data_IF_818585944981
#
_entry.id   IF_818585944981
#
_cell.length_a   1.000
_cell.length_b   1.000
_cell.length_c   1.000
_cell.angle_alpha   90.00
_cell.angle_beta   90.00
_cell.angle_gamma   90.00
#
_symmetry.space_group_name_H-M   'P 1'
#
loop_
_entity.id
_entity.type
_entity.pdbx_description
1 polymer ?
#
# COMPACT_ATOMS: atom_id res chain seq x y z
N UNK A 1 -20.47 -2.94 -11.83
CA UNK A 1 -20.28 -1.88 -12.15
C UNK A 1 -19.13 -1.93 -13.19
N UNK A 2 -18.94 -1.66 -14.06
CA UNK A 2 -17.78 -1.41 -15.33
C UNK A 2 -16.46 -1.45 -14.96
N UNK A 3 -15.67 -2.30 -14.18
CA UNK A 3 -14.30 -2.06 -14.05
C UNK A 3 -13.70 -0.78 -14.83
N UNK A 4 -12.80 -0.16 -14.19
CA UNK A 4 -12.48 0.78 -14.78
C UNK A 4 -10.86 0.74 -14.80
N UNK A 5 -10.26 0.44 -15.83
CA UNK A 5 -8.65 0.53 -16.00
C UNK A 5 -8.01 1.32 -15.09
N UNK A 6 -6.81 0.55 -14.28
CA UNK A 6 -6.09 1.43 -13.52
C UNK A 6 -6.49 1.83 -12.49
N UNK A 7 -8.13 1.74 -12.05
CA UNK A 7 -8.58 2.62 -10.42
C UNK A 7 -8.46 1.16 -10.03
N UNK A 8 -8.30 1.38 -8.59
CA UNK A 8 -8.55 0.44 -7.33
C UNK A 8 -9.43 0.97 -6.50
N UNK A 9 -10.09 0.25 -5.43
CA UNK A 9 -10.58 0.60 -4.18
C UNK A 9 -10.35 0.27 -3.01
N UNK A 10 -9.78 0.91 -2.30
CA UNK A 10 -8.83 0.45 -0.78
C UNK A 10 -9.57 0.89 -0.05
N UNK A 11 -10.03 -0.04 1.00
CA UNK A 11 -10.68 0.03 2.66
C UNK A 11 -10.08 0.27 3.94
N UNK A 12 -10.13 1.36 4.67
CA UNK A 12 -8.79 2.02 5.72
C UNK A 12 -9.21 1.75 6.60
N UNK A 13 -8.58 1.11 7.65
CA UNK A 13 -8.93 1.19 9.41
C UNK A 13 -9.71 1.99 9.78
N UNK A 14 -9.64 3.74 9.74
CA UNK A 14 -9.99 4.55 10.38
C UNK A 14 -9.80 6.07 9.45
N UNK A 15 -11.08 6.57 9.60
CA UNK A 15 -10.95 7.96 8.49
C UNK A 15 -9.10 8.88 8.89
N UNK A 16 -8.62 8.84 9.51
CA UNK A 16 -7.00 9.22 10.13
C UNK A 16 -6.49 8.63 8.81
N UNK A 17 -6.66 7.32 8.68
CA UNK A 17 -5.88 6.63 7.72
C UNK A 17 -6.00 7.24 6.17
N UNK A 18 -7.37 7.13 5.99
CA UNK A 18 -7.48 8.09 4.60
C UNK A 18 -6.99 9.45 4.21
N UNK A 19 -6.97 10.22 5.23
CA UNK A 19 -6.86 11.74 5.06
C UNK A 19 -5.04 11.72 4.99
N UNK A 20 -4.25 10.74 5.82
CA UNK A 20 -3.14 10.27 5.68
C UNK A 20 -2.47 10.15 4.19
N UNK A 21 -3.25 8.93 3.95
CA UNK A 21 -3.34 8.27 2.25
C UNK A 21 -3.28 9.49 1.24
N UNK A 22 -4.47 10.24 1.45
CA UNK A 22 -4.69 11.26 0.56
C UNK A 22 -3.72 12.35 0.14
N UNK A 23 -3.21 12.53 1.84
CA UNK A 23 -2.44 13.79 1.90
C UNK A 23 -1.12 13.34 1.49
N UNK A 24 -0.30 12.33 1.64
CA UNK A 24 1.06 12.11 0.84
C UNK A 24 0.99 11.50 -0.09
N UNK A 25 0.74 10.66 -0.68
CA UNK A 25 -0.12 9.68 -1.94
C UNK A 25 -0.54 10.37 -3.24
N UNK A 26 -1.70 11.07 -2.80
CA UNK A 26 -2.20 11.90 -4.09
C UNK A 26 -0.71 12.82 -4.99
N UNK A 27 -1.15 13.12 -5.99
CA UNK A 27 0.34 13.35 -7.18
C UNK A 27 1.15 12.47 -7.08
N UNK A 28 1.39 11.81 -6.52
CA UNK A 28 2.86 11.18 -6.39
C UNK A 28 2.96 9.89 -7.94
N UNK A 29 4.25 9.86 -8.41
CA UNK A 29 4.43 9.69 -9.20
C UNK A 29 4.96 8.23 -9.32
N UNK A 30 5.00 7.02 -9.97
CA UNK A 30 4.57 5.57 -9.39
C UNK A 30 4.46 4.96 -10.84
N UNK A 31 5.69 3.70 -11.25
CA UNK A 31 5.63 3.65 -12.63
C UNK A 31 5.14 4.13 -13.71
N UNK A 32 5.94 5.81 -13.47
CA UNK A 32 5.73 6.58 -14.65
C UNK A 32 4.27 7.22 -14.37
N UNK A 33 3.46 6.97 -13.90
CA UNK A 33 2.20 7.26 -13.47
C UNK A 33 1.80 8.84 -12.48
N UNK A 34 0.76 9.51 -12.68
CA UNK A 34 0.72 10.10 -11.63
C UNK A 34 -0.38 9.51 -10.43
N UNK A 35 -0.25 9.33 -9.35
CA UNK A 35 -1.72 8.86 -8.81
C UNK A 35 -2.92 10.03 -8.47
N UNK A 36 -4.06 9.53 -8.62
CA UNK A 36 -4.87 10.60 -8.24
C UNK A 36 -5.57 9.26 -7.14
N UNK A 37 -5.43 10.47 -6.00
CA UNK A 37 -6.00 9.78 -4.45
C UNK A 37 -7.16 10.44 -3.83
N UNK A 38 -8.62 10.18 -3.88
CA UNK A 38 -9.48 10.91 -3.64
C UNK A 38 -10.25 9.80 -2.36
N UNK A 39 -11.32 10.17 -1.70
CA UNK A 39 -12.44 10.17 -0.93
C UNK A 39 -13.40 9.13 -1.54
N UNK A 40 -13.95 7.99 -0.99
CA UNK A 40 -14.81 7.11 -2.08
C UNK A 40 -16.20 7.42 -1.80
N UNK A 41 -17.19 8.04 -2.68
CA UNK A 41 -18.44 7.81 -2.73
C UNK A 41 -18.65 6.51 -1.50
N UNK A 42 -18.44 4.65 -1.61
CA UNK A 42 -18.85 4.57 -0.95
C UNK A 42 -17.98 4.20 0.65
N UNK A 43 -18.85 3.60 1.35
CA UNK A 43 -18.81 3.31 2.15
C UNK A 43 -17.72 2.66 3.08
N UNK A 44 -18.46 1.05 2.18
CA UNK A 44 -17.28 0.49 2.34
C UNK A 44 -17.18 -0.75 0.89
N UNK A 45 -16.05 -1.34 0.89
CA UNK A 45 -15.71 -2.35 -0.24
C UNK A 45 -16.59 -3.40 -0.19
N UNK A 46 -17.62 -3.26 -0.94
CA UNK A 46 -17.87 -5.00 -1.30
C UNK A 46 -17.61 -5.97 -2.21
N UNK A 47 -17.14 -6.91 -2.16
CA UNK A 47 -16.75 -7.79 -2.86
C UNK A 47 -18.03 -8.50 -4.14
N UNK A 48 -18.68 -7.82 -4.83
CA UNK A 48 -19.61 -8.18 -5.99
C UNK A 48 -19.07 -9.16 -6.96
N UNK A 49 -18.45 -8.56 -7.53
CA UNK A 49 -17.82 -8.95 -9.17
C UNK A 49 -16.12 -9.04 -8.95
N UNK A 50 -15.59 -10.19 -8.53
CA UNK A 50 -14.60 -10.62 -8.22
C UNK A 50 -14.12 -10.72 -9.05
N UNK A 51 -13.07 -11.15 -10.33
CA UNK A 51 -12.17 -11.57 -11.38
C UNK A 51 -10.95 -11.98 -11.59
N UNK A 52 -10.01 -12.75 -12.10
CA UNK A 52 -8.73 -13.04 -11.80
C UNK A 52 -8.45 -11.67 -12.76
N UNK A 53 -7.04 -11.34 -12.72
CA UNK A 53 -6.23 -10.30 -12.75
C UNK A 53 -5.35 -11.01 -13.92
N UNK A 54 -4.25 -10.01 -14.53
CA UNK A 54 -3.59 -11.01 -15.47
C UNK A 54 -2.55 -11.76 -15.18
N UNK A 55 -2.06 -11.61 -13.98
CA UNK A 55 -1.09 -12.65 -13.35
C UNK A 55 -1.78 -13.66 -12.72
N UNK A 56 -3.01 -13.69 -12.70
CA UNK A 56 -3.89 -14.89 -12.17
C UNK A 56 -4.27 -14.72 -10.82
N UNK A 57 -3.93 -13.44 -10.34
CA UNK A 57 -4.70 -13.13 -8.42
C UNK A 57 -5.84 -12.57 -8.59
N UNK A 58 -6.27 -12.87 -7.38
CA UNK A 58 -7.51 -12.44 -7.45
C UNK A 58 -7.56 -10.32 -7.21
N UNK A 59 -8.85 -10.32 -8.09
CA UNK A 59 -9.28 -8.50 -7.95
C UNK A 59 -10.23 -7.93 -6.60
N UNK A 60 -10.24 -8.84 -5.97
CA UNK A 60 -10.73 -8.63 -4.19
C UNK A 60 -9.86 -9.36 -3.46
N UNK A 61 -8.84 -8.50 -2.49
CA UNK A 61 -8.48 -9.01 -1.29
C UNK A 61 -8.78 -8.49 0.30
N UNK A 62 -8.78 -9.22 0.86
CA UNK A 62 -8.93 -8.73 2.26
C UNK A 62 -7.55 -8.88 3.33
N UNK A 63 -7.70 -7.79 3.71
CA UNK A 63 -6.36 -7.22 4.46
C UNK A 63 -6.23 -6.98 5.53
N UNK A 64 -7.96 -7.17 6.46
CA UNK A 64 -8.27 -6.47 7.56
C UNK A 64 -7.56 -7.56 8.92
N UNK A 65 -7.11 -8.81 8.76
CA UNK A 65 -6.46 -10.04 10.08
C UNK A 65 -4.88 -10.02 9.39
N UNK A 66 -4.38 -9.06 8.25
CA UNK A 66 -3.12 -9.10 8.63
C UNK A 66 -2.21 -9.05 9.49
N UNK A 67 -0.90 -9.21 10.04
CA UNK A 67 -0.48 -9.32 10.96
C UNK A 67 0.95 -8.17 10.84
N UNK A 68 1.04 -7.58 9.32
CA UNK A 68 1.94 -6.64 8.90
C UNK A 68 0.83 -5.39 8.90
N UNK A 69 -0.40 -4.89 9.62
CA UNK A 69 -0.71 -3.92 9.63
C UNK A 69 -0.24 -2.94 11.34
N UNK A 70 0.02 -2.14 10.75
CA UNK A 70 0.67 -1.08 11.98
C UNK A 70 -0.39 -0.14 12.59
N UNK A 71 -1.26 -0.13 12.26
CA UNK A 71 -1.99 1.28 12.87
C UNK A 71 -3.60 0.47 13.50
N UNK A 72 -3.43 -1.63 14.12
CA UNK A 72 -4.33 -1.62 14.35
C UNK A 72 -4.83 -1.66 15.89
N UNK A 73 -3.74 -1.04 16.41
CA UNK A 73 -4.49 -0.44 18.08
C UNK A 73 -3.04 0.91 17.93
N UNK A 74 -4.46 1.64 19.37
CA UNK A 74 -3.58 3.00 19.81
C UNK A 74 -2.24 3.01 20.25
N UNK A 75 -1.75 1.63 20.66
CA UNK A 75 -0.31 1.63 21.39
C UNK A 75 0.34 1.04 20.17
N UNK A 76 -0.01 0.78 19.06
CA UNK A 76 0.74 0.28 17.81
C UNK A 76 1.07 1.37 17.14
N UNK A 77 -0.27 2.11 16.72
CA UNK A 77 -0.42 3.03 15.88
C UNK A 77 0.42 4.29 16.02
N UNK A 78 0.54 4.82 17.55
CA UNK A 78 1.21 5.81 18.08
C UNK A 78 2.90 5.29 17.97
N UNK A 79 3.38 4.22 17.87
CA UNK A 79 4.95 4.26 17.39
C UNK A 79 4.83 4.03 15.85
N UNK A 80 4.49 4.49 14.95
CA UNK A 80 4.74 4.95 13.57
C UNK A 80 4.70 6.41 12.95
N UNK A 81 5.84 6.77 12.84
CA UNK A 81 6.22 8.01 12.48
C UNK A 81 5.66 8.24 10.89
N UNK A 82 5.19 9.37 10.16
CA UNK A 82 4.37 9.93 9.11
C UNK A 82 5.08 10.37 8.50
N UNK A 83 6.05 9.99 7.70
CA UNK A 83 6.98 10.46 7.05
C UNK A 83 6.63 10.66 5.37
N UNK A 84 6.54 11.80 4.81
CA UNK A 84 6.06 11.92 3.20
C UNK A 84 7.19 11.03 2.53
N UNK A 85 6.67 10.67 1.26
CA UNK A 85 7.59 9.95 -0.02
C UNK A 85 8.76 10.43 0.42
N UNK A 86 9.98 9.88 0.23
CA UNK A 86 11.23 10.07 0.14
C UNK A 86 12.17 8.40 -0.78
N UNK A 87 13.07 9.07 -1.36
CA UNK A 87 14.40 8.50 -1.62
C UNK A 87 15.09 7.87 -0.76
N UNK A 88 14.88 7.63 0.30
CA UNK A 88 15.77 6.79 1.70
C UNK A 88 14.65 5.92 2.44
N UNK A 89 14.56 4.66 2.29
CA UNK A 89 13.81 3.93 2.87
C UNK A 89 14.83 3.15 4.21
N UNK A 90 13.68 3.24 5.75
CA UNK A 90 14.33 2.73 6.77
C UNK A 90 13.35 1.74 6.93
N UNK A 91 14.55 0.32 6.94
CA UNK A 91 13.91 -0.82 7.12
C UNK A 91 13.78 -1.45 8.26
N UNK A 92 12.72 -2.51 8.96
CA UNK A 92 13.08 -3.18 10.51
C UNK A 92 12.70 -4.64 10.04
N UNK A 93 13.41 -5.25 10.87
CA UNK A 93 12.87 -7.03 11.31
C UNK A 93 13.91 -7.86 9.95
N UNK A 94 15.16 -7.27 9.55
CA UNK A 94 16.33 -7.55 8.91
C UNK A 94 16.88 -8.98 10.11
N UNK A 95 16.75 -9.99 9.03
CA UNK A 95 17.64 -11.09 9.63
C UNK A 95 19.32 -10.73 9.28
N UNK A 96 19.88 -11.15 10.72
CA UNK A 96 21.45 -10.44 11.11
C UNK A 96 22.21 -11.18 10.33
N UNK A 97 21.97 -12.05 8.96
CA UNK A 97 22.83 -12.58 8.26
C UNK A 97 22.88 -11.50 6.63
N UNK A 98 21.99 -10.53 6.69
CA UNK A 98 21.42 -9.98 5.49
C UNK A 98 22.84 -8.76 5.19
N UNK A 99 23.45 -8.87 4.03
CA UNK A 99 24.49 -7.75 3.82
C UNK A 99 24.19 -6.75 2.71
N UNK A 100 24.74 -5.48 2.28
CA UNK A 100 24.13 -5.05 1.35
C UNK A 100 24.18 -5.46 0.29
N UNK A 101 24.60 -6.52 -0.74
CA UNK A 101 24.88 -7.72 -1.80
C UNK A 101 22.92 -8.18 -1.43
N UNK A 102 22.51 -8.73 -0.66
CA UNK A 102 21.65 -8.79 -0.27
C UNK A 102 20.42 -8.20 -0.80
N UNK A 103 20.09 -6.83 -0.53
CA UNK A 103 19.75 -5.81 -0.75
C UNK A 103 19.90 -5.15 -1.81
N UNK A 104 20.92 -4.77 -2.79
CA UNK A 104 21.51 -4.75 -4.12
C UNK A 104 20.63 -5.68 -5.12
N UNK A 105 20.95 -7.06 -4.84
CA UNK A 105 20.07 -8.16 -6.12
C UNK A 105 18.72 -8.05 -5.40
N UNK A 106 17.87 -7.70 -4.69
CA UNK A 106 16.33 -7.68 -4.45
C UNK A 106 16.20 -6.16 -4.85
N UNK A 107 17.26 -5.14 -5.05
CA UNK A 107 16.49 -3.86 -5.39
C UNK A 107 16.71 -3.96 -6.90
N UNK A 108 17.50 -4.63 -7.57
CA UNK A 108 17.30 -4.95 -8.83
C UNK A 108 16.80 -5.80 -9.56
N UNK A 109 16.07 -7.04 -8.98
CA UNK A 109 14.94 -8.41 -9.34
C UNK A 109 13.75 -7.28 -9.65
N UNK A 110 13.37 -6.64 -8.09
CA UNK A 110 12.31 -5.87 -8.22
C UNK A 110 12.47 -4.50 -9.12
N UNK A 111 13.01 -3.97 -9.51
CA UNK A 111 13.26 -2.19 -10.20
C UNK A 111 13.54 -1.38 -9.93
N UNK A 112 14.13 -1.61 -8.52
CA UNK A 112 14.09 -0.01 -7.77
C UNK A 112 15.32 0.47 -7.54
N UNK A 113 16.40 -0.11 -8.03
CA UNK A 113 17.88 0.34 -7.78
C UNK A 113 18.36 0.01 -9.36
#
# INVERSE_FOLDING_TARGET
MKTIPGTALVEMGDEYAVERAVTHLNNVKLFGKRLNVCVSKQHSVVPSQIFELEDGTSSYKDFAMSKNNRFTSAGQASKNIIQPPSCVLHYYNVPLCVTEETFTKVGTEIQIV
#
